data_IF_565189354427
#
_entry.id   IF_565189354427
#
_cell.length_a   1.000
_cell.length_b   1.000
_cell.length_c   1.000
_cell.angle_alpha   90.00
_cell.angle_beta   90.00
_cell.angle_gamma   90.00
#
_symmetry.space_group_name_H-M   'P 1'
#
loop_
_entity.id
_entity.type
_entity.pdbx_description
1 polymer ?
#
# COMPACT_ATOMS: atom_id res chain seq x y z
N UNK A 1 -31.65 -4.17 5.84
CA UNK A 1 -32.34 -4.47 6.72
C UNK A 1 -34.01 -4.42 6.71
N UNK A 2 -34.71 -4.25 5.88
CA UNK A 2 -36.20 -4.54 6.05
C UNK A 2 -36.53 -5.59 5.06
N UNK A 3 -36.42 -5.98 4.60
CA UNK A 3 -36.08 -7.62 4.13
C UNK A 3 -35.38 -8.75 4.98
N UNK A 4 -34.00 -8.14 5.29
CA UNK A 4 -33.33 -9.44 6.59
C UNK A 4 -34.50 -9.21 8.19
N UNK A 5 -35.66 -8.46 8.10
CA UNK A 5 -36.49 -8.19 9.43
C UNK A 5 -37.72 -9.26 9.10
N UNK A 6 -37.94 -9.55 7.86
CA UNK A 6 -39.14 -10.05 7.63
C UNK A 6 -38.20 -11.80 7.12
N UNK A 7 -36.83 -12.23 7.27
CA UNK A 7 -36.47 -13.36 6.94
C UNK A 7 -36.44 -13.87 5.47
N UNK A 8 -36.56 -12.87 4.67
CA UNK A 8 -36.21 -13.26 3.07
C UNK A 8 -35.23 -13.40 2.97
N UNK A 9 -34.12 -13.10 3.64
CA UNK A 9 -32.48 -13.77 3.18
C UNK A 9 -31.82 -14.01 4.58
N UNK A 10 -30.68 -14.49 4.66
CA UNK A 10 -29.86 -14.43 5.09
C UNK A 10 -28.63 -13.98 5.60
N UNK A 11 -28.41 -13.05 6.61
CA UNK A 11 -27.48 -11.87 6.64
C UNK A 11 -26.08 -12.18 6.27
N UNK A 12 -25.72 -13.27 6.32
CA UNK A 12 -24.28 -13.68 5.40
C UNK A 12 -24.95 -14.01 3.89
N UNK A 13 -25.81 -14.69 3.17
CA UNK A 13 -25.99 -14.26 1.38
C UNK A 13 -25.72 -13.39 1.39
N UNK A 14 -26.16 -12.08 2.30
CA UNK A 14 -26.03 -10.85 1.41
C UNK A 14 -24.50 -9.92 1.71
N UNK A 15 -23.89 -10.33 2.92
CA UNK A 15 -22.46 -9.94 2.50
C UNK A 15 -21.54 -10.71 1.54
N UNK A 16 -22.26 -11.80 1.42
CA UNK A 16 -21.31 -12.92 0.16
C UNK A 16 -21.49 -12.33 -0.49
N UNK A 17 -22.82 -11.84 -1.41
CA UNK A 17 -23.27 -11.72 -2.23
C UNK A 17 -22.57 -10.27 -2.80
N UNK A 18 -23.15 -9.07 -1.86
CA UNK A 18 -22.92 -7.83 -2.35
C UNK A 18 -21.24 -8.05 -2.53
N UNK A 19 -20.08 -8.83 -1.34
CA UNK A 19 -18.91 -8.64 -1.93
C UNK A 19 -18.53 -9.50 -3.46
N UNK A 20 -19.35 -10.39 -3.94
CA UNK A 20 -18.98 -11.42 -5.18
C UNK A 20 -19.10 -10.48 -6.43
N UNK A 21 -20.49 -9.55 -6.37
CA UNK A 21 -21.11 -8.75 -7.23
C UNK A 21 -19.90 -7.52 -7.69
N UNK A 22 -19.28 -7.00 -5.92
CA UNK A 22 -17.84 -6.12 -6.55
C UNK A 22 -17.10 -6.40 -7.03
N UNK A 23 -16.30 -7.81 -6.97
CA UNK A 23 -15.59 -8.58 -7.64
C UNK A 23 -14.93 -7.82 -8.85
N UNK A 24 -16.40 -8.00 -10.35
CA UNK A 24 -15.82 -7.46 -11.69
C UNK A 24 -15.37 -6.50 -11.85
N UNK A 25 -16.09 -5.54 -11.20
CA UNK A 25 -15.82 -4.09 -10.95
C UNK A 25 -14.74 -3.74 -10.26
N UNK A 26 -13.68 -4.20 -9.77
CA UNK A 26 -12.95 -4.36 -8.95
C UNK A 26 -12.07 -4.46 -9.35
N UNK A 27 -11.82 -5.68 -10.37
CA UNK A 27 -11.02 -6.62 -11.65
C UNK A 27 -10.48 -5.20 -12.42
N UNK A 28 -11.66 -4.86 -13.23
CA UNK A 28 -11.82 -4.24 -14.38
C UNK A 28 -10.71 -2.80 -13.60
N UNK A 29 -10.64 -2.43 -12.47
CA UNK A 29 -11.00 -0.91 -12.61
C UNK A 29 -9.29 -1.26 -11.67
N UNK A 30 -9.05 -2.21 -11.18
CA UNK A 30 -7.84 -2.51 -10.61
C UNK A 30 -6.58 -2.68 -12.03
N UNK A 31 -7.33 -3.16 -12.83
CA UNK A 31 -6.42 -3.63 -14.28
C UNK A 31 -6.42 -2.41 -15.03
N UNK A 32 -7.21 -1.49 -14.98
CA UNK A 32 -7.11 -0.75 -15.50
C UNK A 32 -6.03 0.49 -15.20
N UNK A 33 -6.23 0.88 -13.78
CA UNK A 33 -4.92 1.59 -12.71
C UNK A 33 -3.52 0.96 -12.85
N UNK A 34 -3.04 -0.83 -12.78
CA UNK A 34 -2.23 -1.53 -13.08
C UNK A 34 -1.47 -1.32 -14.36
N UNK A 35 -2.49 -1.20 -15.43
CA UNK A 35 -1.87 -0.76 -16.64
C UNK A 35 -1.31 0.53 -17.05
N UNK A 36 -2.02 1.43 -16.42
CA UNK A 36 -1.89 2.85 -16.78
C UNK A 36 -0.39 3.42 -15.97
N UNK A 37 -0.38 2.74 -14.53
CA UNK A 37 0.55 3.35 -13.76
C UNK A 37 2.44 2.48 -13.69
N UNK A 38 1.72 0.79 -14.07
CA UNK A 38 2.64 0.17 -14.23
C UNK A 38 3.89 0.77 -15.43
N UNK A 39 3.26 0.39 -16.76
CA UNK A 39 3.75 0.79 -18.18
C UNK A 39 4.26 2.59 -18.38
N UNK A 40 3.22 3.28 -17.33
CA UNK A 40 3.32 4.84 -17.70
C UNK A 40 4.58 5.44 -16.85
N UNK A 41 4.80 4.92 -15.84
CA UNK A 41 6.08 5.28 -14.61
C UNK A 41 7.05 4.42 -14.75
N UNK A 42 6.91 3.25 -16.09
CA UNK A 42 8.01 2.13 -16.29
C UNK A 42 8.68 1.46 -15.28
N UNK A 43 7.68 0.92 -14.62
CA UNK A 43 8.04 -0.15 -13.53
C UNK A 43 8.64 -1.29 -13.75
N UNK A 44 9.36 -1.52 -13.06
CA UNK A 44 10.36 -2.96 -13.23
C UNK A 44 9.58 -4.51 -12.98
N UNK A 45 10.44 -5.24 -13.57
CA UNK A 45 9.95 -6.50 -12.99
C UNK A 45 9.18 -7.56 -14.15
N UNK A 46 9.10 -6.97 -15.50
CA UNK A 46 8.35 -7.23 -16.51
C UNK A 46 6.97 -8.01 -16.23
N UNK A 47 6.67 -9.31 -16.65
CA UNK A 47 5.12 -9.67 -16.76
C UNK A 47 5.06 -10.26 -15.35
N UNK A 48 5.89 -11.16 -14.51
CA UNK A 48 6.09 -11.15 -13.00
C UNK A 48 5.78 -10.43 -12.09
N UNK A 49 6.91 -9.09 -12.06
CA UNK A 49 6.47 -7.68 -11.51
C UNK A 49 5.25 -7.21 -11.87
N UNK A 50 4.37 -7.14 -13.01
CA UNK A 50 3.21 -6.71 -13.60
C UNK A 50 2.47 -7.08 -12.56
N UNK A 51 2.50 -8.58 -12.92
CA UNK A 51 1.41 -10.04 -11.92
C UNK A 51 1.35 -9.24 -10.91
N UNK A 52 2.16 -9.75 -10.32
CA UNK A 52 1.88 -8.99 -8.61
C UNK A 52 1.68 -7.68 -8.33
N UNK A 53 1.99 -6.85 -9.26
CA UNK A 53 1.54 -5.37 -9.13
C UNK A 53 0.13 -5.46 -9.07
N UNK A 54 -0.56 -6.00 -9.85
CA UNK A 54 -1.30 -5.82 -10.36
C UNK A 54 -2.70 -6.71 -9.02
N UNK A 55 -2.07 -7.71 -8.63
CA UNK A 55 -2.71 -8.45 -7.74
C UNK A 55 -2.26 -7.83 -6.35
N UNK A 56 -1.77 -7.15 -6.06
CA UNK A 56 -1.42 -6.26 -4.91
C UNK A 56 -2.43 -4.99 -4.96
N UNK A 57 -2.84 -4.35 -6.09
CA UNK A 57 -3.39 -3.49 -6.37
C UNK A 57 -4.96 -3.87 -6.05
N UNK A 58 -5.46 -5.03 -6.79
CA UNK A 58 -6.54 -5.74 -6.61
C UNK A 58 -7.06 -6.00 -5.09
N UNK A 59 -6.07 -6.65 -4.28
CA UNK A 59 -6.04 -6.80 -2.95
C UNK A 59 -6.54 -5.76 -2.25
N UNK A 60 -5.66 -4.84 -2.64
CA UNK A 60 -6.01 -3.03 -1.43
C UNK A 60 -7.32 -2.54 -1.56
N UNK A 61 -7.56 -2.54 -3.14
CA UNK A 61 -8.78 -2.09 -3.69
C UNK A 61 -10.10 -3.17 -3.16
N UNK A 62 -10.08 -3.70 -3.45
CA UNK A 62 -11.48 -5.06 -2.17
C UNK A 62 -11.19 -4.88 -0.89
N UNK A 63 -9.57 -4.38 0.03
CA UNK A 63 -9.66 -4.86 1.29
C UNK A 63 -10.43 -3.51 1.56
N UNK A 64 -10.04 -2.16 1.13
CA UNK A 64 -10.69 -0.95 1.06
C UNK A 64 -11.87 -0.61 0.57
N UNK A 65 -12.88 -1.34 -0.15
CA UNK A 65 -13.98 -1.29 -0.37
C UNK A 65 -14.73 -2.44 0.54
N UNK A 66 -14.21 -3.69 1.60
CA UNK A 66 -14.91 -3.88 2.12
C UNK A 66 -14.75 -3.16 3.79
N UNK A 67 -13.78 -2.19 3.37
CA UNK A 67 -13.49 -1.33 5.05
C UNK A 67 -14.13 -0.06 4.88
N UNK A 68 -14.73 0.47 3.48
CA UNK A 68 -15.69 1.55 3.51
C UNK A 68 -17.00 0.92 3.92
N UNK A 69 -17.59 -0.32 3.15
CA UNK A 69 -18.55 -1.31 3.54
C UNK A 69 -19.32 -1.50 4.49
N UNK A 70 -18.33 -1.85 5.82
CA UNK A 70 -18.28 -1.88 6.97
C UNK A 70 -18.49 -0.54 7.58
N UNK A 71 -18.07 0.47 7.37
CA UNK A 71 -18.02 1.72 8.09
C UNK A 71 -19.88 2.10 7.88
N UNK A 72 -20.16 2.18 6.76
CA UNK A 72 -21.75 2.71 6.30
C UNK A 72 -22.47 1.63 6.91
N UNK A 73 -22.24 0.62 7.59
CA UNK A 73 -22.88 -0.26 8.13
C UNK A 73 -23.23 -0.10 9.21
N UNK A 74 -21.92 0.90 10.23
CA UNK A 74 -21.87 1.20 11.46
C UNK A 74 -22.63 2.44 11.63
N UNK A 75 -22.27 3.92 10.40
CA UNK A 75 -22.87 5.25 10.08
C UNK A 75 -24.22 5.38 9.64
N UNK A 76 -25.31 5.51 10.42
CA UNK A 76 -26.92 5.61 9.92
C UNK A 76 -26.53 6.73 8.68
N UNK A 77 -25.84 8.25 8.73
CA UNK A 77 -25.82 9.24 8.36
C UNK A 77 -24.66 9.18 7.00
N UNK A 78 -24.95 8.63 5.73
CA UNK A 78 -23.99 8.67 4.57
C UNK A 78 -22.67 9.89 4.72
N UNK A 79 -23.16 11.07 4.81
CA UNK A 79 -22.45 12.23 4.47
C UNK A 79 -21.62 12.26 5.57
N UNK A 80 -21.73 11.98 7.01
CA UNK A 80 -21.28 11.86 8.28
C UNK A 80 -20.25 10.50 8.10
N UNK A 81 -20.39 9.26 7.20
CA UNK A 81 -19.64 8.30 7.22
C UNK A 81 -18.63 8.74 6.57
N UNK A 82 -19.00 9.42 4.98
CA UNK A 82 -17.94 9.75 3.83
C UNK A 82 -16.85 10.29 4.45
N UNK A 83 -17.27 11.43 5.56
CA UNK A 83 -15.92 12.32 6.08
C UNK A 83 -15.37 11.51 6.91
N UNK A 84 -15.73 11.04 7.83
CA UNK A 84 -15.09 9.41 8.68
C UNK A 84 -14.28 8.80 7.74
N UNK A 85 -14.80 7.82 6.96
CA UNK A 85 -13.65 7.00 5.93
C UNK A 85 -12.77 7.82 5.58
N UNK A 86 -12.71 8.99 5.03
CA UNK A 86 -12.00 10.12 4.32
C UNK A 86 -11.11 10.56 5.05
N UNK A 87 -11.20 10.87 6.21
CA UNK A 87 -10.61 11.10 7.43
C UNK A 87 -9.43 10.06 8.04
N UNK A 88 -9.93 8.34 8.71
CA UNK A 88 -9.31 7.60 8.58
C UNK A 88 -8.04 7.22 7.59
N UNK A 89 -8.39 7.19 6.15
CA UNK A 89 -8.18 6.97 5.18
C UNK A 89 -6.49 7.65 5.33
N UNK A 90 -6.59 9.33 5.53
CA UNK A 90 -5.67 9.94 5.05
C UNK A 90 -4.86 9.80 6.58
N UNK A 91 -5.21 9.49 7.73
CA UNK A 91 -4.61 8.77 8.95
C UNK A 91 -3.77 7.55 8.20
N UNK A 92 -4.44 6.78 7.76
CA UNK A 92 -3.25 5.43 7.42
C UNK A 92 -2.88 5.88 5.97
N UNK A 93 -2.55 6.86 5.43
CA UNK A 93 -1.76 7.32 4.47
C UNK A 93 -0.51 7.70 5.27
N UNK A 94 -0.64 8.58 6.10
CA UNK A 94 0.09 9.29 6.98
C UNK A 94 1.43 8.59 7.51
N UNK A 95 0.69 7.29 8.29
CA UNK A 95 1.50 6.51 8.89
C UNK A 95 1.47 5.29 8.21
N UNK A 96 1.39 5.11 7.21
CA UNK A 96 1.52 3.98 5.99
C UNK A 96 2.92 3.77 5.45
N UNK A 97 3.81 4.81 6.05
CA UNK A 97 5.42 4.82 5.91
C UNK A 97 5.83 5.17 4.74
N UNK A 98 5.15 5.97 3.85
CA UNK A 98 5.41 6.86 2.89
C UNK A 98 5.68 8.12 3.12
N UNK A 99 5.22 8.79 4.09
CA UNK A 99 5.53 9.98 4.80
C UNK A 99 6.02 9.98 5.65
N UNK A 100 5.97 9.32 6.92
CA UNK A 100 6.47 8.85 7.98
C UNK A 100 7.43 7.53 7.97
N UNK A 101 8.73 7.37 8.42
CA UNK A 101 9.41 6.26 7.83
C UNK A 101 9.25 5.47 9.33
N UNK A 102 8.76 4.41 9.51
CA UNK A 102 8.71 3.83 11.39
C UNK A 102 9.67 4.17 12.24
N UNK A 103 11.19 3.97 12.12
CA UNK A 103 11.40 4.71 13.03
C UNK A 103 11.32 6.02 13.57
N UNK A 104 11.17 6.75 12.97
CA UNK A 104 10.69 8.25 13.28
C UNK A 104 9.31 7.99 13.57
N UNK A 105 8.03 7.42 13.69
CA UNK A 105 7.21 7.11 14.72
C UNK A 105 7.23 6.73 15.97
N UNK A 106 6.79 7.62 17.33
CA UNK A 106 6.82 7.49 18.37
C UNK A 106 6.25 6.17 18.97
N UNK A 107 6.78 5.45 19.98
CA UNK A 107 6.21 3.52 20.28
C UNK A 107 4.88 3.74 20.53
N UNK A 108 4.29 4.60 20.92
CA UNK A 108 2.73 4.82 21.31
C UNK A 108 1.55 4.71 20.24
N UNK A 109 2.39 5.24 18.99
CA UNK A 109 1.74 5.74 17.94
C UNK A 109 2.02 3.76 16.83
N UNK A 110 2.91 3.25 17.31
CA UNK A 110 3.11 2.47 16.66
C UNK A 110 2.15 1.17 16.21
N UNK A 111 1.15 1.01 17.00
CA UNK A 111 0.06 0.26 16.69
C UNK A 111 -0.77 0.09 15.66
N UNK A 112 -0.96 2.12 15.01
CA UNK A 112 -1.57 2.45 14.29
C UNK A 112 -0.80 2.01 12.72
N UNK A 113 0.57 1.86 12.75
CA UNK A 113 1.33 1.82 11.55
C UNK A 113 1.08 0.40 11.16
N UNK A 114 0.73 -0.40 11.85
CA UNK A 114 0.56 -1.86 11.79
C UNK A 114 -1.01 -2.45 11.52
N UNK A 115 -2.02 -1.16 12.07
CA UNK A 115 -3.52 -1.13 11.32
C UNK A 115 -3.64 -1.08 10.15
N UNK A 116 -3.02 0.11 9.16
CA UNK A 116 -3.23 0.82 8.72
C UNK A 116 -3.06 0.11 7.17
N UNK A 117 -4.65 0.17 6.40
CA UNK A 117 -4.88 -0.68 5.16
C UNK A 117 -3.47 -0.53 3.97
N UNK A 118 -2.80 0.73 3.98
CA UNK A 118 -2.06 1.16 3.47
C UNK A 118 -0.27 0.91 3.45
N UNK A 119 -0.22 0.72 4.61
CA UNK A 119 1.07 0.09 4.83
C UNK A 119 1.63 -1.35 3.95
N UNK A 120 0.88 -1.98 3.71
CA UNK A 120 1.28 -3.88 3.14
C UNK A 120 1.34 -3.50 2.05
N UNK A 121 0.55 -3.16 0.79
CA UNK A 121 0.37 -2.59 -0.20
C UNK A 121 1.35 -2.02 -0.51
N UNK A 122 1.83 -0.83 0.28
CA UNK A 122 3.25 -0.08 -0.15
C UNK A 122 4.17 -0.25 0.09
N UNK A 123 4.72 -1.13 0.96
CA UNK A 123 5.55 -2.06 1.55
C UNK A 123 5.82 -3.48 0.32
N UNK A 124 4.82 -4.20 -0.12
CA UNK A 124 5.01 -5.05 -1.07
C UNK A 124 5.41 -4.33 -2.71
N UNK A 125 4.87 -3.12 -2.75
CA UNK A 125 5.21 -2.49 -4.17
C UNK A 125 6.36 -2.29 -4.21
N UNK A 126 6.96 -1.49 -3.08
CA UNK A 126 8.56 -1.21 -3.10
C UNK A 126 9.35 -2.68 -3.33
N UNK A 127 8.79 -3.80 -2.27
CA UNK A 127 9.54 -4.62 -2.36
C UNK A 127 9.48 -5.42 -3.84
N UNK A 128 8.92 -5.37 -4.67
CA UNK A 128 8.46 -6.05 -6.32
C UNK A 128 9.41 -5.05 -7.35
N UNK A 129 9.18 -3.45 -6.61
CA UNK A 129 9.89 -2.83 -7.46
C UNK A 129 11.79 -2.70 -7.48
N UNK A 130 12.15 -3.12 -6.03
CA UNK A 130 13.62 -3.01 -5.62
C UNK A 130 14.02 -4.21 -5.08
N UNK A 131 13.17 -5.23 -5.23
CA UNK A 131 13.61 -6.84 -5.27
C UNK A 131 15.68 -7.18 -5.88
N UNK A 132 15.83 -6.38 -7.01
CA UNK A 132 16.40 -7.02 -8.26
C UNK A 132 18.38 -6.04 -7.08
N UNK A 133 18.93 -6.90 -6.58
CA UNK A 133 19.93 -6.35 -6.05
C UNK A 133 21.16 -5.94 -7.34
N UNK A 134 20.87 -5.82 -8.35
CA UNK A 134 22.26 -5.98 -9.70
C UNK A 134 21.16 -4.62 -10.60
N UNK A 135 20.19 -4.00 -9.91
CA UNK A 135 19.67 -2.87 -10.55
C UNK A 135 20.66 -1.79 -9.42
N UNK A 136 21.89 -0.70 -10.39
CA UNK A 136 21.77 0.52 -9.44
C UNK A 136 21.54 1.63 -9.52
N UNK A 137 20.91 2.11 -8.87
CA UNK A 137 20.14 3.61 -9.04
C UNK A 137 21.03 4.65 -8.51
N UNK A 138 22.27 4.81 -7.79
CA UNK A 138 23.14 6.09 -7.76
C UNK A 138 24.43 5.59 -8.01
N UNK A 139 24.70 6.00 -8.55
CA UNK A 139 26.38 5.50 -9.17
C UNK A 139 27.32 6.75 -8.29
N UNK A 140 28.68 6.26 -8.34
CA UNK A 140 29.52 7.44 -7.64
C UNK A 140 29.95 8.60 -8.08
N UNK A 141 29.44 8.99 -9.34
CA UNK A 141 29.26 10.00 -9.66
C UNK A 141 28.40 10.78 -9.87
N UNK A 142 27.31 10.12 -9.36
CA UNK A 142 25.68 10.90 -9.00
C UNK A 142 25.54 10.94 -7.79
N UNK A 143 26.69 10.52 -6.83
CA UNK A 143 26.13 11.30 -5.21
C UNK A 143 26.32 13.07 -5.27
N UNK A 144 26.90 13.72 -6.28
CA UNK A 144 26.59 14.76 -6.28
C UNK A 144 26.06 15.92 -6.70
N UNK A 145 24.54 15.01 -7.37
CA UNK A 145 23.79 15.94 -8.13
C UNK A 145 22.43 16.38 -7.09
N UNK A 146 21.99 16.21 -6.18
CA UNK A 146 21.87 16.93 -4.73
C UNK A 146 22.75 18.26 -4.30
N UNK A 147 23.94 18.45 -4.70
CA UNK A 147 25.40 19.21 -3.84
C UNK A 147 25.66 20.42 -4.73
N UNK A 148 26.32 21.49 -4.67
CA UNK A 148 26.81 22.66 -5.45
C UNK A 148 27.27 21.95 -6.40
N UNK A 149 27.94 20.76 -6.42
CA UNK A 149 28.48 20.05 -7.68
C UNK A 149 27.38 19.71 -8.55
N UNK A 150 26.61 19.61 -8.59
CA UNK A 150 25.73 18.67 -9.39
C UNK A 150 25.95 19.30 -11.12
N UNK A 151 25.64 21.07 -10.96
CA UNK A 151 26.16 21.09 -12.77
C UNK A 151 27.33 21.03 -12.91
N UNK A 152 28.67 20.48 -12.05
CA UNK A 152 29.74 20.34 -12.48
C UNK A 152 30.07 19.44 -13.63
N UNK A 153 31.14 19.89 -14.47
CA UNK A 153 31.01 18.42 -15.60
C UNK A 153 31.65 17.34 -14.97
N UNK A 154 31.28 16.37 -15.76
CA UNK A 154 31.82 14.53 -15.04
C UNK A 154 33.33 14.52 -14.40
N UNK A 155 34.56 15.19 -15.69
CA UNK A 155 35.75 14.99 -15.33
C UNK A 155 36.10 16.10 -13.88
N UNK A 156 35.17 16.80 -13.52
CA UNK A 156 35.61 16.92 -12.19
C UNK A 156 34.95 16.39 -10.78
N UNK A 157 33.85 15.77 -11.07
CA UNK A 157 33.24 14.75 -10.37
C UNK A 157 33.77 13.60 -10.23
N UNK A 158 34.53 13.47 -11.08
CA UNK A 158 35.49 12.36 -11.21
C UNK A 158 36.88 12.45 -9.91
N UNK A 159 37.48 13.37 -10.36
CA UNK A 159 38.76 14.11 -9.69
C UNK A 159 38.06 14.49 -8.15
N UNK A 160 36.94 15.23 -7.84
CA UNK A 160 36.46 14.90 -6.44
C UNK A 160 36.78 13.76 -5.63
N UNK A 161 35.47 12.68 -6.47
CA UNK A 161 35.49 11.36 -6.00
C UNK A 161 37.03 11.26 -5.85
N UNK A 162 38.00 10.69 -6.51
CA UNK A 162 39.38 10.59 -5.94
C UNK A 162 40.38 11.37 -5.36
N UNK A 163 39.67 12.60 -5.04
CA UNK A 163 40.59 13.50 -3.92
C UNK A 163 39.70 13.24 -2.55
N UNK A 164 38.47 12.69 -2.13
CA UNK A 164 37.46 12.47 -0.84
C UNK A 164 38.42 11.18 -0.47
N UNK A 165 39.57 10.25 -0.98
CA UNK A 165 40.01 9.32 -0.44
C UNK A 165 39.19 8.30 -0.11
N UNK A 166 37.84 8.28 -0.79
CA UNK A 166 36.95 7.10 -0.49
C UNK A 166 37.45 5.85 -1.62
N UNK A 167 37.59 4.75 -1.49
CA UNK A 167 37.70 3.81 -2.32
C UNK A 167 36.66 3.50 -3.20
N UNK A 168 36.08 4.53 -4.15
CA UNK A 168 34.37 4.87 -4.63
C UNK A 168 35.18 4.87 -5.78
N UNK A 169 34.71 4.16 -6.99
CA UNK A 169 35.02 3.99 -8.40
C UNK A 169 34.16 4.82 -9.24
N UNK A 170 34.17 5.76 -10.44
CA UNK A 170 32.91 6.02 -10.59
C UNK A 170 31.85 5.78 -10.74
N UNK A 171 32.11 4.62 -11.53
CA UNK A 171 30.98 3.12 -12.11
C UNK A 171 30.56 2.66 -11.00
N UNK A 172 30.84 2.43 -9.52
CA UNK A 172 30.72 1.49 -8.60
C UNK A 172 28.96 2.42 -7.81
N UNK A 173 28.52 1.00 -7.43
CA UNK A 173 27.02 1.14 -7.29
C UNK A 173 27.03 1.90 -5.56
N UNK A 174 26.29 2.95 -5.72
CA UNK A 174 26.62 3.56 -4.34
C UNK A 174 25.10 3.00 -3.44
N UNK A 175 24.53 2.55 -4.01
CA UNK A 175 22.42 2.69 -3.88
C UNK A 175 22.45 1.29 -4.62
N UNK A 176 22.16 0.23 -3.81
CA UNK A 176 21.47 -0.66 -4.67
C UNK A 176 19.45 -1.04 -4.03
N UNK A 177 18.48 -1.67 -5.06
CA UNK A 177 17.40 -1.73 -4.35
C UNK A 177 17.09 -2.25 -3.45
N UNK A 178 17.95 -3.49 -2.38
CA UNK A 178 17.72 -3.84 -1.17
C UNK A 178 18.29 -2.39 0.20
N UNK A 179 19.16 -1.48 -0.84
CA UNK A 179 19.71 -0.56 0.32
C UNK A 179 18.72 0.82 0.42
N UNK A 180 17.77 1.18 -0.80
CA UNK A 180 16.44 1.61 -0.78
C UNK A 180 15.24 1.17 0.25
N UNK A 181 15.00 -0.11 0.09
CA UNK A 181 14.30 -0.95 1.36
C UNK A 181 14.81 -0.38 2.31
N UNK A 182 16.13 -0.67 2.98
CA UNK A 182 16.61 -0.64 4.41
C UNK A 182 16.50 0.71 4.89
N UNK A 183 16.85 1.61 4.11
CA UNK A 183 16.39 3.44 3.94
C UNK A 183 15.04 3.51 4.64
N UNK A 184 14.44 2.94 3.60
CA UNK A 184 12.80 3.18 4.38
C UNK A 184 12.34 2.39 5.26
N UNK A 185 13.64 1.12 5.74
CA UNK A 185 12.76 0.51 6.86
C UNK A 185 11.84 -1.22 6.63
N UNK A 186 12.00 -1.80 5.25
CA UNK A 186 11.13 -2.13 4.21
C UNK A 186 12.01 -3.22 4.48
N UNK A 187 12.13 -4.31 5.84
CA UNK A 187 12.94 -5.08 6.03
C UNK A 187 12.24 -6.42 6.26
N UNK A 188 11.32 -6.31 7.40
CA UNK A 188 10.66 -7.16 8.41
C UNK A 188 9.78 -8.45 7.64
N UNK A 189 9.31 -8.15 6.29
CA UNK A 189 7.89 -9.52 5.69
C UNK A 189 8.28 -9.18 4.54
N UNK A 190 8.11 -10.35 3.59
CA UNK A 190 8.15 -10.17 2.50
C UNK A 190 6.98 -9.89 1.56
N UNK A 191 6.91 -10.06 0.16
CA UNK A 191 6.06 -9.07 -0.74
C UNK A 191 4.86 -9.63 -0.39
N UNK A 192 5.30 -11.39 -0.67
CA UNK A 192 4.19 -12.44 -0.54
C UNK A 192 2.65 -12.23 0.69
N UNK A 193 4.10 -12.15 2.43
CA UNK A 193 3.32 -12.14 3.36
C UNK A 193 2.74 -10.83 3.55
N UNK A 194 3.22 -9.57 2.81
CA UNK A 194 2.06 -8.52 2.75
C UNK A 194 1.02 -8.27 1.85
N UNK A 195 1.03 -9.39 0.82
CA UNK A 195 -0.42 -9.55 0.30
C UNK A 195 -1.21 -10.25 1.28
N UNK A 196 -0.50 -11.62 1.52
CA UNK A 196 -1.59 -11.99 2.42
C UNK A 196 -2.18 -11.18 3.77
N UNK A 197 -1.65 -10.43 4.20
CA UNK A 197 -2.45 -9.73 5.04
C UNK A 197 -2.65 -8.11 4.65
N UNK A 198 -2.66 -7.86 3.93
CA UNK A 198 -3.69 -7.05 2.75
C UNK A 198 -5.01 -7.94 2.26
N UNK A 199 -4.86 -9.05 2.06
CA UNK A 199 -6.23 -10.14 1.83
C UNK A 199 -6.85 -10.29 3.42
N UNK A 200 -6.36 -10.59 4.27
CA UNK A 200 -6.66 -10.99 5.48
C UNK A 200 -7.56 -9.91 5.95
N UNK A 201 -7.08 -8.50 5.76
CA UNK A 201 -7.60 -7.57 6.09
C UNK A 201 -9.23 -7.21 5.52
N UNK A 202 -8.93 -7.54 4.30
CA UNK A 202 -10.44 -7.71 3.27
C UNK A 202 -11.38 -8.68 3.80
N UNK A 203 -11.08 -9.69 4.46
CA UNK A 203 -12.34 -10.90 4.77
C UNK A 203 -11.97 -10.29 6.48
N UNK A 204 -11.47 -9.52 7.39
CA UNK A 204 -11.98 -9.37 8.58
C UNK A 204 -12.88 -8.21 8.64
N UNK A 205 -12.42 -7.06 7.32
CA UNK A 205 -13.63 -6.10 7.30
C UNK A 205 -14.75 -6.63 7.20
N UNK A 206 -15.27 -7.90 6.36
CA UNK A 206 -16.49 -8.13 5.53
C UNK A 206 -16.70 -9.18 6.76
N UNK A 207 -16.29 -9.56 7.80
CA UNK A 207 -16.91 -10.40 9.20
C UNK A 207 -17.39 -9.13 10.11
N UNK A 208 -16.50 -8.03 9.95
CA UNK A 208 -17.16 -6.63 10.81
C UNK A 208 -18.32 -6.58 10.52
N UNK A 209 -18.47 -6.02 8.74
CA UNK A 209 -19.99 -5.63 8.05
C UNK A 209 -20.64 -6.80 8.65
N UNK A 210 -20.90 -7.53 8.50
CA UNK A 210 -21.55 -8.98 9.36
C UNK A 210 -21.95 -8.73 10.44
N UNK A 211 -21.64 -8.42 11.77
CA UNK A 211 -21.31 -8.12 12.86
C UNK A 211 -22.08 -6.32 13.37
N UNK A 212 -21.76 -6.03 12.50
CA UNK A 212 -22.50 -4.62 12.25
C UNK A 212 -23.99 -4.63 11.81
N UNK A 213 -24.49 -5.55 10.62
CA UNK A 213 -25.32 -5.41 10.49
C UNK A 213 -25.95 -6.66 11.22
N UNK A 214 -25.70 -7.41 12.25
CA UNK A 214 -26.19 -8.00 13.43
C UNK A 214 -26.67 -7.27 14.52
N UNK A 215 -25.92 -6.26 14.99
CA UNK A 215 -26.30 -5.42 15.99
C UNK A 215 -27.09 -4.09 15.37
N UNK A 216 -26.85 -3.90 14.41
CA UNK A 216 -27.96 -2.67 14.11
C UNK A 216 -29.48 -3.37 13.71
N UNK A 217 -29.73 -4.15 13.27
CA UNK A 217 -30.83 -4.82 13.49
C UNK A 217 -31.46 -5.32 14.62
N UNK A 218 -30.47 -4.97 15.81
CA UNK A 218 -31.66 -5.26 17.42
C UNK A 218 -31.50 -3.87 18.16
N UNK A 219 -30.95 -3.05 17.49
CA UNK A 219 -31.45 -1.60 18.07
C UNK A 219 -32.91 -0.92 17.08
N UNK A 220 -33.50 -1.90 15.71
CA UNK A 220 -34.59 -1.47 15.14
C UNK A 220 -35.72 -1.92 16.05
N UNK A 221 -35.64 -3.00 16.89
CA UNK A 221 -36.83 -3.88 17.34
C UNK A 221 -37.02 -3.41 18.66
N UNK A 222 -36.26 -2.41 19.24
CA UNK A 222 -36.72 -1.50 20.39
C UNK A 222 -37.22 -0.25 19.90
#
# INVERSE_FOLDING_TARGET
>A
MRETAYNAYRRSSYVISHSLTALPALIFLALAFSVITFFGVGLSGGISGFLFYFLMIFASFWAGSSFVTFLSGVVPHVIIGYTIVVAILAYFLFFGGFFINRDRIPPYWLWFHYISLMKYPYEAVLQNEFDDATKCFVRGFQMFDNTPFGDAPDALKIKLLNSLGMNISSTMCLTTGPDVLQHQGITAMSKWNCLGVTIAWGFFFNILFYFALLIGSKNKRR
#
